data_IF_557902675940
#
_entry.id   IF_557902675940
#
_cell.length_a   1.000
_cell.length_b   1.000
_cell.length_c   1.000
_cell.angle_alpha   90.00
_cell.angle_beta   90.00
_cell.angle_gamma   90.00
#
_symmetry.space_group_name_H-M   'P 1'
#
loop_
_entity.id
_entity.type
_entity.pdbx_description
1 polymer ?
#
# COMPACT_ATOMS: atom_id res chain seq x y z
N UNK A 1 2.01 -52.65 103.72
CA UNK A 1 1.28 -50.98 103.22
C UNK A 1 1.84 -50.33 101.89
N UNK A 2 3.29 -51.27 101.76
CA UNK A 2 4.29 -50.79 100.36
C UNK A 2 3.21 -51.02 98.94
N UNK A 3 2.64 -52.60 99.00
CA UNK A 3 2.34 -53.05 97.95
C UNK A 3 1.18 -52.16 97.42
N UNK A 4 0.61 -51.60 98.05
CA UNK A 4 -0.92 -50.51 97.60
C UNK A 4 -0.38 -49.16 97.18
N UNK A 5 0.79 -48.95 97.89
CA UNK A 5 0.97 -47.60 97.14
C UNK A 5 1.75 -47.63 95.00
N UNK A 6 2.16 -48.82 95.01
CA UNK A 6 3.03 -49.33 93.78
C UNK A 6 1.73 -49.06 92.95
N UNK A 7 0.58 -49.72 93.20
CA UNK A 7 -1.23 -49.93 92.38
C UNK A 7 -1.41 -49.06 92.07
N UNK A 8 -1.70 -47.72 93.42
CA UNK A 8 -2.19 -46.42 92.85
C UNK A 8 -1.05 -45.81 91.98
N UNK A 9 0.15 -45.90 91.97
CA UNK A 9 1.11 -45.32 90.88
C UNK A 9 0.94 -45.91 89.66
N UNK A 10 0.71 -47.67 89.25
CA UNK A 10 0.16 -47.50 88.17
C UNK A 10 -1.32 -47.10 87.76
N UNK A 11 -1.98 -46.84 88.58
CA UNK A 11 -3.82 -47.19 88.31
C UNK A 11 -3.60 -45.30 87.60
N UNK A 12 -2.59 -44.22 88.24
CA UNK A 12 -3.00 -43.09 88.49
C UNK A 12 -1.82 -42.25 86.91
N UNK A 13 -1.19 -43.21 85.82
CA UNK A 13 -0.81 -42.97 84.92
C UNK A 13 -1.26 -42.63 83.65
N UNK A 14 -2.32 -41.73 84.22
CA UNK A 14 -3.04 -41.26 82.84
C UNK A 14 -2.07 -40.56 81.91
N UNK A 15 -1.84 -41.30 81.01
CA UNK A 15 -0.76 -41.34 79.60
C UNK A 15 -1.65 -40.00 78.86
N UNK A 16 -1.60 -39.14 79.10
CA UNK A 16 -1.95 -37.96 78.42
C UNK A 16 -1.40 -38.04 76.86
N UNK A 17 -2.38 -38.99 76.29
CA UNK A 17 -1.85 -39.47 74.91
C UNK A 17 -2.14 -38.39 73.85
N UNK A 18 -1.32 -37.60 73.80
CA UNK A 18 -1.44 -36.61 72.81
C UNK A 18 -2.69 -37.15 71.41
N UNK A 19 -3.14 -36.42 70.88
CA UNK A 19 -4.14 -36.97 70.28
C UNK A 19 -3.47 -37.50 68.79
N UNK A 20 -3.63 -39.19 68.63
CA UNK A 20 -3.12 -39.55 68.05
C UNK A 20 -3.27 -39.54 66.37
N UNK A 21 -2.64 -38.35 65.65
CA UNK A 21 -3.03 -38.06 64.55
C UNK A 21 -2.90 -39.09 63.39
N UNK A 22 -4.25 -39.21 62.71
CA UNK A 22 -4.54 -39.72 62.14
C UNK A 22 -3.65 -40.17 60.71
N UNK A 23 -2.98 -40.93 59.98
CA UNK A 23 -2.45 -40.81 58.57
C UNK A 23 -3.32 -40.17 57.52
N UNK A 24 -4.56 -40.37 58.16
CA UNK A 24 -6.10 -39.87 57.01
C UNK A 24 -6.10 -38.26 56.74
N UNK A 25 -5.08 -37.39 57.97
CA UNK A 25 -5.64 -35.93 58.02
C UNK A 25 -4.34 -35.58 57.64
N UNK A 26 -3.15 -35.57 58.07
CA UNK A 26 -1.71 -35.86 56.91
C UNK A 26 -1.58 -35.73 55.41
N UNK A 27 -2.53 -36.79 55.02
CA UNK A 27 -2.48 -36.97 53.77
C UNK A 27 -3.49 -35.68 52.86
N UNK A 28 -4.61 -35.30 53.41
CA UNK A 28 -5.35 -34.18 53.05
C UNK A 28 -4.76 -33.49 53.35
N UNK A 29 -4.11 -32.78 54.13
CA UNK A 29 -3.28 -31.90 54.07
C UNK A 29 -2.35 -31.41 53.20
N UNK A 30 -1.58 -32.51 52.73
CA UNK A 30 -0.47 -32.61 51.82
C UNK A 30 -0.92 -32.32 50.20
N UNK A 31 -2.30 -33.03 49.73
CA UNK A 31 -3.31 -33.23 48.85
C UNK A 31 -3.96 -31.38 48.98
N UNK A 32 -4.21 -30.75 49.91
CA UNK A 32 -4.76 -28.90 50.08
C UNK A 32 -3.29 -28.42 49.97
N UNK A 33 -2.05 -28.41 50.15
CA UNK A 33 -0.75 -28.32 50.06
C UNK A 33 -0.36 -27.89 48.40
N UNK A 34 -0.74 -29.25 48.07
CA UNK A 34 -0.11 -29.68 46.50
C UNK A 34 -1.06 -28.78 45.76
N UNK A 35 -2.69 -28.49 45.88
CA UNK A 35 -3.89 -27.59 45.41
C UNK A 35 -3.50 -26.33 45.55
N UNK A 36 -2.99 -25.74 46.41
CA UNK A 36 -2.08 -24.44 46.44
C UNK A 36 -1.16 -23.94 45.48
N UNK A 37 -0.17 -25.04 45.44
CA UNK A 37 1.00 -24.62 44.70
C UNK A 37 0.93 -25.18 43.73
N UNK A 38 -0.28 -25.46 42.92
CA UNK A 38 -0.85 -25.61 41.80
C UNK A 38 -1.60 -24.07 41.28
N UNK A 39 -2.36 -24.15 41.71
CA UNK A 39 -2.91 -23.11 42.03
C UNK A 39 -2.22 -21.73 42.14
N UNK A 40 -1.32 -21.76 42.66
CA UNK A 40 -0.08 -20.47 42.65
C UNK A 40 0.68 -20.19 41.38
N UNK A 41 1.07 -21.87 40.98
CA UNK A 41 1.49 -21.69 38.93
C UNK A 41 0.60 -21.58 38.27
N UNK A 42 -0.72 -22.02 38.09
CA UNK A 42 -1.31 -21.40 37.21
C UNK A 42 -1.52 -19.42 37.43
N UNK A 43 -2.00 -18.76 38.35
CA UNK A 43 -1.97 -17.80 38.39
C UNK A 43 -0.95 -17.43 38.25
N UNK A 44 0.46 -17.45 38.43
CA UNK A 44 1.28 -17.51 37.50
C UNK A 44 1.60 -17.39 36.25
N UNK A 45 1.15 -18.42 35.74
CA UNK A 45 1.01 -18.26 34.26
C UNK A 45 0.09 -17.71 33.62
N UNK A 46 -1.19 -17.32 34.17
CA UNK A 46 -2.39 -16.39 33.30
C UNK A 46 -1.51 -14.80 33.51
N UNK A 47 -0.24 -14.54 35.18
CA UNK A 47 -0.15 -13.14 34.85
C UNK A 47 0.86 -13.01 33.83
N UNK A 48 1.85 -14.24 33.59
CA UNK A 48 2.46 -14.09 32.00
C UNK A 48 1.63 -13.69 31.01
N UNK A 49 0.75 -14.38 30.70
CA UNK A 49 -0.25 -14.41 29.58
C UNK A 49 -1.13 -13.53 29.41
N UNK A 50 -1.26 -13.10 30.49
CA UNK A 50 -1.98 -11.27 30.15
C UNK A 50 -0.96 -10.30 29.54
N UNK A 51 0.26 -10.47 30.19
CA UNK A 51 1.38 -9.60 30.06
C UNK A 51 1.69 -9.57 28.64
N UNK A 52 1.89 -10.98 27.87
CA UNK A 52 2.07 -10.86 26.49
C UNK A 52 0.86 -10.95 25.62
N UNK A 53 -0.25 -10.90 25.74
CA UNK A 53 -1.55 -10.66 25.71
C UNK A 53 -1.29 -8.90 25.37
N UNK A 54 -1.01 -7.97 26.42
CA UNK A 54 -0.78 -6.63 26.47
C UNK A 54 -0.19 -6.24 25.45
N UNK A 55 1.09 -7.05 25.56
CA UNK A 55 2.36 -6.65 24.69
C UNK A 55 1.86 -6.33 23.12
N UNK A 56 1.43 -7.67 22.46
CA UNK A 56 0.69 -7.96 21.56
C UNK A 56 -0.23 -6.96 20.94
N UNK A 57 -1.31 -6.49 21.53
CA UNK A 57 -2.12 -5.57 21.69
C UNK A 57 -1.48 -3.88 21.20
N UNK A 58 -0.14 -4.16 22.25
CA UNK A 58 0.35 -2.87 21.76
C UNK A 58 1.04 -2.92 20.38
N UNK A 59 1.30 -3.61 20.04
CA UNK A 59 2.54 -3.72 18.73
C UNK A 59 1.47 -3.78 17.71
N UNK A 60 0.08 -4.18 17.58
CA UNK A 60 -0.90 -4.30 16.94
C UNK A 60 -1.50 -2.69 16.38
N UNK A 61 -1.74 -2.24 17.86
CA UNK A 61 -1.70 -0.54 17.91
C UNK A 61 -0.75 0.21 17.22
N UNK A 62 0.70 -0.26 16.79
CA UNK A 62 2.23 0.46 16.68
C UNK A 62 1.71 0.45 15.17
N UNK A 63 1.71 -1.26 14.79
CA UNK A 63 1.41 -1.43 12.94
C UNK A 63 0.20 -1.07 12.48
N UNK A 64 -0.96 -0.62 13.20
CA UNK A 64 -2.17 0.10 12.20
C UNK A 64 -2.06 1.24 12.75
N UNK A 65 -1.15 2.35 13.43
CA UNK A 65 -0.86 3.09 13.13
C UNK A 65 0.08 3.40 12.05
N UNK A 66 1.00 3.07 11.74
CA UNK A 66 1.86 3.04 10.60
C UNK A 66 1.12 2.40 9.54
N UNK A 67 0.43 1.86 9.39
CA UNK A 67 -0.48 1.51 8.18
C UNK A 67 -1.56 2.19 8.02
N UNK A 68 -2.30 3.44 9.04
CA UNK A 68 -2.85 3.97 8.09
C UNK A 68 -2.20 5.62 7.69
N UNK A 69 -0.57 5.55 8.35
CA UNK A 69 0.10 6.90 8.06
C UNK A 69 0.64 6.51 6.52
N UNK A 70 0.83 5.15 6.41
CA UNK A 70 1.28 4.65 4.93
C UNK A 70 -0.28 4.80 3.83
N UNK A 71 -0.99 4.70 4.44
CA UNK A 71 -2.27 4.94 3.56
C UNK A 71 -2.36 6.54 3.20
N UNK A 72 -2.40 7.45 4.16
CA UNK A 72 -2.69 8.84 4.08
C UNK A 72 -1.40 9.43 2.80
N UNK A 73 -0.36 8.79 3.01
CA UNK A 73 0.90 9.04 2.15
C UNK A 73 0.42 8.62 0.77
N UNK A 74 0.30 7.16 0.80
CA UNK A 74 -0.68 6.64 -1.04
C UNK A 74 -1.18 7.51 -1.32
N UNK A 75 -2.28 7.99 -0.83
CA UNK A 75 -3.64 8.62 -1.09
C UNK A 75 -2.97 9.83 -1.55
N UNK A 76 -2.08 10.71 -0.88
CA UNK A 76 -1.35 12.71 -1.20
C UNK A 76 -0.88 11.95 -2.38
N UNK A 77 -0.04 10.83 -2.76
CA UNK A 77 0.34 10.37 -4.23
C UNK A 77 -0.20 10.21 -5.04
N UNK A 78 -1.35 9.83 -5.03
CA UNK A 78 -2.17 9.30 -6.10
C UNK A 78 -3.01 10.70 -6.30
N UNK A 79 -3.01 11.70 -5.39
CA UNK A 79 -3.63 12.84 -5.73
C UNK A 79 -2.82 13.65 -6.78
N UNK A 80 -1.77 13.78 -6.43
CA UNK A 80 -0.46 14.52 -6.81
C UNK A 80 -0.15 14.32 -8.49
N UNK A 81 0.00 12.51 -8.44
CA UNK A 81 -0.26 11.96 -9.32
C UNK A 81 -1.39 12.22 -10.46
N UNK A 82 -2.55 12.43 -10.56
CA UNK A 82 -3.63 12.46 -10.77
C UNK A 82 -3.53 14.34 -11.70
N UNK A 83 -3.35 15.29 -10.28
CA UNK A 83 -2.88 16.56 -11.22
C UNK A 83 -1.90 16.51 -12.50
N UNK A 84 -0.78 16.18 -12.07
CA UNK A 84 0.36 16.32 -13.02
C UNK A 84 -0.04 15.22 -14.37
N UNK A 85 -1.02 14.41 -13.72
CA UNK A 85 -1.36 13.82 -15.45
C UNK A 85 -2.54 14.85 -16.13
N UNK A 86 -3.58 15.45 -15.54
CA UNK A 86 -4.16 16.26 -16.01
C UNK A 86 -3.31 17.94 -16.57
N UNK A 87 -2.82 17.92 -16.07
CA UNK A 87 -1.83 19.25 -16.22
C UNK A 87 -0.59 18.72 -17.58
N UNK A 88 -0.42 17.87 -18.01
CA UNK A 88 0.51 16.88 -18.91
C UNK A 88 -0.71 17.10 -20.11
N UNK A 89 -1.56 16.33 -19.78
CA UNK A 89 -2.77 16.56 -20.65
C UNK A 89 -3.28 17.48 -21.30
N UNK A 90 -3.35 18.76 -20.44
CA UNK A 90 -3.44 20.35 -21.41
C UNK A 90 -2.48 20.56 -21.57
N UNK A 91 -0.86 20.45 -21.43
CA UNK A 91 -0.05 20.68 -22.50
C UNK A 91 0.16 20.24 -24.00
N UNK A 92 0.06 18.55 -23.18
CA UNK A 92 -0.68 18.20 -24.83
C UNK A 92 -1.55 18.30 -25.72
N UNK A 93 -2.90 19.56 -25.17
CA UNK A 93 -3.36 19.57 -25.92
C UNK A 93 -2.78 20.87 -26.53
N UNK A 94 -2.41 21.88 -25.56
CA UNK A 94 -1.82 23.37 -26.53
C UNK A 94 -1.04 22.83 -27.36
N UNK A 95 -0.01 22.57 -26.90
CA UNK A 95 0.98 22.01 -28.08
C UNK A 95 0.76 20.84 -29.17
N UNK A 96 -0.22 20.38 -29.26
CA UNK A 96 -1.86 19.91 -30.18
C UNK A 96 -1.87 21.46 -31.67
N UNK A 97 -2.44 21.98 -30.62
CA UNK A 97 -2.97 23.30 -31.64
C UNK A 97 -2.27 24.35 -31.94
N UNK A 98 -1.05 24.55 -31.26
CA UNK A 98 0.15 25.09 -31.81
C UNK A 98 0.54 24.13 -33.20
N UNK A 99 0.63 22.96 -32.98
CA UNK A 99 1.52 22.18 -34.21
C UNK A 99 0.35 22.56 -35.20
N UNK A 100 -0.60 22.22 -35.29
CA UNK A 100 -1.85 22.53 -36.03
C UNK A 100 -2.43 23.91 -36.66
N UNK A 101 -1.88 25.11 -35.85
CA UNK A 101 -1.68 26.73 -36.22
C UNK A 101 -0.78 26.38 -37.41
N UNK A 102 0.69 26.43 -36.98
CA UNK A 102 1.94 26.09 -37.34
C UNK A 102 1.90 25.07 -38.98
N UNK A 103 1.02 24.08 -39.24
CA UNK A 103 1.07 23.40 -39.90
C UNK A 103 0.10 23.80 -40.93
N UNK A 104 -1.25 24.84 -40.70
CA UNK A 104 -1.86 25.58 -41.16
C UNK A 104 -0.82 26.78 -41.87
N UNK A 105 -0.49 27.54 -41.32
CA UNK A 105 0.46 28.70 -41.19
C UNK A 105 1.86 28.12 -42.34
N UNK A 106 2.42 27.04 -42.44
CA UNK A 106 3.16 26.94 -43.72
C UNK A 106 2.75 26.00 -44.52
N UNK A 107 1.07 26.19 -45.18
CA UNK A 107 0.33 25.60 -46.42
C UNK A 107 -0.36 26.77 -46.89
N UNK A 108 -0.54 28.28 -46.00
CA UNK A 108 -1.30 29.26 -46.39
C UNK A 108 -1.10 29.68 -47.91
N UNK A 109 0.36 29.49 -48.72
CA UNK A 109 0.81 30.33 -49.71
C UNK A 109 0.78 29.04 -50.45
N UNK A 110 0.07 27.53 -50.29
CA UNK A 110 0.08 26.41 -51.38
C UNK A 110 -0.92 26.14 -51.99
N UNK A 111 -0.96 26.12 -53.01
CA UNK A 111 -2.11 25.72 -54.03
C UNK A 111 -2.00 24.21 -54.61
N UNK A 112 -3.15 23.48 -54.14
CA UNK A 112 -3.42 22.11 -54.78
C UNK A 112 -3.78 22.36 -56.44
N UNK A 113 -3.53 21.89 -57.44
CA UNK A 113 -3.95 22.36 -58.72
C UNK A 113 -4.11 20.35 -59.38
N UNK A 114 -5.10 20.14 -59.96
CA UNK A 114 -6.03 19.06 -60.19
C UNK A 114 -6.15 19.21 -61.78
N UNK A 115 -6.36 18.04 -62.32
CA UNK A 115 -6.28 17.41 -63.57
C UNK A 115 -5.21 18.35 -64.59
N UNK A 116 -3.98 18.78 -64.32
CA UNK A 116 -3.11 19.28 -65.34
C UNK A 116 -2.88 18.04 -65.64
N UNK A 117 -2.31 17.60 -67.02
CA UNK A 117 -1.63 17.03 -67.56
C UNK A 117 -0.15 17.13 -67.53
N UNK A 118 0.74 17.19 -66.88
CA UNK A 118 2.16 16.98 -67.16
C UNK A 118 3.17 16.00 -66.81
N UNK A 119 3.98 15.61 -67.81
CA UNK A 119 4.48 14.45 -68.09
C UNK A 119 6.16 14.82 -67.64
N UNK A 120 6.36 15.89 -66.96
CA UNK A 120 7.58 15.80 -66.17
C UNK A 120 7.36 15.75 -64.56
N UNK A 121 8.65 15.25 -63.94
CA UNK A 121 8.49 14.92 -62.72
C UNK A 121 10.16 16.53 -61.95
N UNK A 122 10.93 16.53 -63.38
CA UNK A 122 11.72 18.06 -62.98
C UNK A 122 11.03 19.40 -62.34
N UNK A 123 11.86 19.50 -61.44
CA UNK A 123 11.17 20.74 -60.31
C UNK A 123 11.47 21.97 -61.64
N UNK A 124 12.34 22.42 -61.75
CA UNK A 124 12.07 23.52 -62.85
C UNK A 124 10.82 23.70 -63.87
N UNK A 125 11.12 22.57 -64.62
CA UNK A 125 10.29 22.20 -65.65
C UNK A 125 8.75 21.95 -65.02
N UNK A 126 8.66 21.65 -63.96
CA UNK A 126 7.46 22.09 -63.12
C UNK A 126 6.75 22.74 -62.74
N UNK A 127 8.14 23.79 -62.74
CA UNK A 127 7.40 25.21 -62.18
C UNK A 127 7.04 25.86 -63.37
N UNK A 128 8.13 25.81 -64.66
CA UNK A 128 7.32 26.03 -65.99
C UNK A 128 6.32 26.07 -66.72
N UNK A 129 5.75 24.59 -66.35
CA UNK A 129 4.96 23.94 -67.00
C UNK A 129 3.40 24.50 -66.20
N UNK A 130 3.49 24.61 -64.88
CA UNK A 130 2.64 25.33 -63.89
C UNK A 130 2.54 26.80 -64.06
N UNK A 131 3.33 27.68 -64.22
CA UNK A 131 3.49 29.13 -64.67
C UNK A 131 3.01 29.38 -66.19
N UNK A 132 3.09 28.56 -67.18
CA UNK A 132 2.65 29.02 -68.17
C UNK A 132 1.11 28.50 -68.52
N UNK A 133 0.60 27.93 -67.71
CA UNK A 133 -0.80 27.13 -67.52
C UNK A 133 -1.75 28.37 -66.79
N UNK A 134 -1.13 29.02 -65.38
CA UNK A 134 -1.51 30.05 -65.18
C UNK A 134 -1.57 31.28 -65.95
N UNK A 135 -0.62 31.64 -66.74
CA UNK A 135 -0.72 32.74 -67.63
C UNK A 135 -1.15 32.79 -68.98
N UNK A 136 -1.64 31.63 -69.38
CA UNK A 136 -2.34 31.05 -70.62
C UNK A 136 -4.06 31.58 -70.08
N UNK A 137 -3.99 30.30 -69.52
CA UNK A 137 -5.62 30.42 -68.43
C UNK A 137 -6.16 31.42 -67.75
N UNK A 138 -5.75 31.84 -67.26
CA UNK A 138 -5.70 33.06 -66.21
C UNK A 138 -5.36 34.04 -66.35
N UNK A 139 -4.69 34.55 -66.94
CA UNK A 139 -3.93 35.74 -67.43
C UNK A 139 -3.03 35.87 -66.59
N UNK A 140 -2.59 35.43 -65.76
CA UNK A 140 -2.10 35.72 -64.21
C UNK A 140 -0.34 35.20 -64.21
N UNK A 141 0.53 36.40 -63.92
CA UNK A 141 1.91 36.27 -63.67
C UNK A 141 2.44 35.78 -62.41
N UNK A 142 2.44 34.50 -62.04
CA UNK A 142 2.15 33.94 -60.77
C UNK A 142 3.75 33.76 -60.36
N UNK A 143 4.55 34.19 -59.58
CA UNK A 143 6.15 33.86 -58.89
C UNK A 143 5.63 32.64 -57.94
N UNK A 144 6.28 31.07 -58.64
CA UNK A 144 5.97 30.18 -58.10
C UNK A 144 7.89 30.08 -57.15
N UNK A 145 7.44 29.61 -56.13
CA UNK A 145 8.63 29.62 -55.07
C UNK A 145 9.26 27.80 -55.13
N UNK A 146 8.22 26.88 -55.44
CA UNK A 146 8.44 25.37 -55.35
C UNK A 146 7.44 24.96 -55.92
N UNK A 147 6.93 23.80 -56.66
CA UNK A 147 6.17 22.82 -57.13
C UNK A 147 6.62 21.52 -57.27
N UNK A 148 5.48 20.27 -56.64
CA UNK A 148 6.04 19.31 -56.37
C UNK A 148 4.44 18.28 -57.35
N UNK A 149 4.76 17.48 -58.19
CA UNK A 149 3.67 16.54 -58.70
C UNK A 149 3.60 15.26 -57.41
N UNK A 150 2.17 15.15 -56.89
CA UNK A 150 2.26 14.07 -56.02
C UNK A 150 1.75 13.08 -56.96
N UNK A 151 2.22 11.77 -56.82
CA UNK A 151 2.80 11.07 -57.01
C UNK A 151 1.22 9.56 -56.80
#
# INVERSE_FOLDING_TARGET
MASNLEELFRKSKKVFRSPNKTPNEDNKLDQIIKMMHDLTKETKNLTTEVKEIKNEQRKYWEELNDLKTELEKVKQENQTKHKEKEEMKKELNDMKIRVQRLEKESKVNNVVIQGLTIDTIDRNALKQAVGNFMEKEMNSNVQIEEAHKRQ
#
